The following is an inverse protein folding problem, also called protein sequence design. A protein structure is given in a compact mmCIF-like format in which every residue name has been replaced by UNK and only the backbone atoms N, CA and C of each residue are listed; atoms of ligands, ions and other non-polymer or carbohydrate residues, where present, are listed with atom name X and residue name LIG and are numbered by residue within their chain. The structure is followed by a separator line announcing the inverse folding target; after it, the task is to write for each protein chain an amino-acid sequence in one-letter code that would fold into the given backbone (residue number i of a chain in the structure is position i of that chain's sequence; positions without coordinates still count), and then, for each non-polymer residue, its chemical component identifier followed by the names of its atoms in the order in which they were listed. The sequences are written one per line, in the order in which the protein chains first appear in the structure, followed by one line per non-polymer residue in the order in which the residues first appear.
data_IF_988112499770
#
_entry.id   IF_988112499770
#
_cell.length_a   1.000
_cell.length_b   1.000
_cell.length_c   1.000
_cell.angle_alpha   90.00
_cell.angle_beta   90.00
_cell.angle_gamma   90.00
#
_symmetry.space_group_name_H-M   'P 1'
#
loop_
_entity.id
_entity.type
_entity.pdbx_description
1 polymer ?
#
# COMPACT_ATOMS: atom_id res chain seq x y z
N UNK A 1 -23.63 7.10 -19.95
CA UNK A 1 -22.29 8.05 -19.49
C UNK A 1 -21.10 7.28 -19.46
N UNK A 2 -20.46 6.48 -20.15
CA UNK A 2 -18.98 6.12 -20.48
C UNK A 2 -17.95 6.76 -19.84
N UNK A 3 -17.38 6.78 -18.72
CA UNK A 3 -16.12 7.87 -18.13
C UNK A 3 -14.68 7.14 -19.02
N UNK A 4 -14.58 7.43 -19.85
CA UNK A 4 -13.43 7.22 -20.57
C UNK A 4 -12.14 8.00 -19.73
N UNK A 5 -11.83 8.28 -18.91
CA UNK A 5 -10.70 8.31 -17.81
C UNK A 5 -9.63 8.22 -18.84
N UNK A 6 -8.51 8.90 -19.16
CA UNK A 6 -7.27 8.87 -19.89
C UNK A 6 -6.55 7.85 -18.82
N UNK A 7 -6.46 6.56 -19.60
CA UNK A 7 -5.35 5.46 -18.88
C UNK A 7 -4.05 6.02 -18.65
N UNK A 8 -4.39 6.74 -17.36
CA UNK A 8 -2.26 7.09 -17.00
C UNK A 8 -2.13 5.99 -17.07
N UNK A 9 -0.42 5.93 -18.19
CA UNK A 9 0.53 4.60 -18.02
C UNK A 9 1.08 4.80 -16.74
N UNK A 10 0.72 4.21 -15.60
CA UNK A 10 1.31 4.04 -14.15
C UNK A 10 2.68 3.41 -14.51
N UNK A 11 3.05 2.58 -14.96
CA UNK A 11 4.00 1.85 -15.77
C UNK A 11 5.00 2.31 -16.04
N UNK A 12 4.74 3.24 -17.08
CA UNK A 12 5.67 4.41 -17.16
C UNK A 12 6.23 5.55 -16.69
N UNK A 13 5.20 5.75 -15.82
CA UNK A 13 5.51 7.05 -14.64
C UNK A 13 7.13 6.27 -13.76
N UNK A 14 7.74 7.73 -13.11
CA UNK A 14 8.64 7.70 -11.88
C UNK A 14 7.87 7.12 -10.34
N UNK A 15 8.78 6.55 -9.75
CA UNK A 15 8.02 6.62 -8.21
C UNK A 15 7.75 8.07 -7.46
N UNK A 16 8.88 9.27 -8.08
CA UNK A 16 7.99 10.44 -7.59
C UNK A 16 6.87 10.63 -8.35
N UNK A 17 6.69 10.38 -9.68
CA UNK A 17 5.39 10.64 -10.28
C UNK A 17 4.37 9.76 -9.66
N UNK A 18 4.35 9.11 -9.10
CA UNK A 18 3.46 7.94 -8.58
C UNK A 18 3.15 8.57 -6.47
N UNK A 19 4.34 8.73 -6.41
CA UNK A 19 3.89 9.26 -5.07
C UNK A 19 2.98 10.51 -5.19
N UNK A 20 3.81 11.54 -6.19
CA UNK A 20 2.70 13.04 -6.39
C UNK A 20 1.27 12.57 -7.14
N UNK A 21 0.79 11.82 -7.38
CA UNK A 21 -0.64 11.36 -8.09
C UNK A 21 -1.16 10.51 -6.86
N UNK A 22 -0.58 9.90 -5.69
CA UNK A 22 -0.90 9.62 -4.53
C UNK A 22 -1.48 10.89 -3.36
N UNK A 23 -0.68 11.78 -3.39
CA UNK A 23 -0.80 12.57 -2.48
C UNK A 23 -1.97 13.75 -3.13
N UNK A 24 -1.47 13.75 -4.01
CA UNK A 24 -2.80 14.78 -4.74
C UNK A 24 -3.84 14.28 -4.60
N UNK A 25 -4.40 13.09 -4.40
CA UNK A 25 -5.48 12.79 -4.56
C UNK A 25 -6.37 12.02 -5.77
N UNK A 26 -5.48 11.91 -6.60
CA UNK A 26 -5.92 11.75 -8.20
C UNK A 26 -6.76 10.71 -8.76
N UNK A 27 -7.46 10.72 -9.49
CA UNK A 27 -8.74 9.89 -10.16
C UNK A 27 -7.37 8.30 -9.91
N UNK A 28 -6.65 8.45 -9.77
CA UNK A 28 -5.73 6.93 -10.18
C UNK A 28 -4.55 6.79 -8.82
N UNK A 29 -4.93 7.28 -7.67
CA UNK A 29 -4.15 7.11 -6.69
C UNK A 29 -3.99 5.83 -6.30
N UNK A 30 -5.03 4.84 -6.40
CA UNK A 30 -5.06 3.38 -5.76
C UNK A 30 -4.45 2.59 -6.86
N UNK A 31 -4.33 2.82 -7.88
CA UNK A 31 -3.61 2.62 -9.30
C UNK A 31 -2.37 2.72 -8.60
N UNK A 32 -1.73 4.05 -8.59
CA UNK A 32 -0.47 4.09 -8.22
C UNK A 32 0.32 3.85 -7.23
N UNK A 33 -0.47 3.62 -6.13
CA UNK A 33 -0.21 2.35 -4.66
C UNK A 33 0.13 1.28 -5.42
N UNK A 34 -1.25 0.24 -6.20
CA UNK A 34 -0.53 -1.07 -6.61
C UNK A 34 0.66 -0.80 -7.10
N UNK A 35 1.14 -0.21 -7.85
CA UNK A 35 2.34 0.31 -9.02
C UNK A 35 3.40 0.14 -8.12
N UNK A 36 3.26 0.75 -7.31
CA UNK A 36 5.08 0.92 -6.39
C UNK A 36 4.52 0.16 -5.57
N UNK A 37 3.52 -0.63 -5.35
CA UNK A 37 3.61 -2.22 -4.32
C UNK A 37 4.24 -3.23 -5.13
N UNK A 38 4.35 -3.44 -6.32
CA UNK A 38 4.76 -4.18 -7.78
C UNK A 38 6.15 -3.65 -7.79
N UNK A 39 6.79 -2.62 -7.48
CA UNK A 39 7.89 -2.29 -8.07
C UNK A 39 8.66 -2.53 -6.32
N UNK A 40 8.10 -1.89 -5.33
CA UNK A 40 8.44 -2.53 -3.95
C UNK A 40 9.62 -3.83 -3.85
N UNK A 41 8.92 -4.94 -4.73
CA UNK A 41 9.71 -5.98 -4.87
C UNK A 41 11.15 -5.80 -4.62
N UNK A 42 11.55 -5.23 -5.75
CA UNK A 42 12.95 -5.29 -5.98
C UNK A 42 13.69 -3.76 -6.06
N UNK A 43 12.47 -2.50 -5.57
CA UNK A 43 13.21 -1.26 -6.09
C UNK A 43 12.59 -0.69 -4.25
N UNK A 44 13.79 -0.26 -3.91
CA UNK A 44 14.27 0.30 -2.04
C UNK A 44 13.33 2.02 -1.96
N UNK A 45 13.55 2.60 -3.45
CA UNK A 45 12.93 3.65 -3.00
C UNK A 45 11.30 3.89 -3.42
N UNK A 46 10.75 2.78 -3.89
CA UNK A 46 9.62 2.09 -4.08
C UNK A 46 8.60 1.76 -2.85
N UNK A 47 9.37 1.56 -2.10
CA UNK A 47 9.10 0.65 -1.09
C UNK A 47 9.28 1.99 -0.01
N UNK A 48 10.16 2.56 0.39
CA UNK A 48 10.39 3.86 0.97
C UNK A 48 9.26 4.79 0.83
N UNK A 49 9.00 5.02 -0.63
CA UNK A 49 7.61 5.66 -0.63
C UNK A 49 6.15 5.42 -0.41
N UNK A 50 5.67 4.42 -0.71
CA UNK A 50 4.87 3.38 -0.10
C UNK A 50 4.73 3.24 1.49
N UNK A 51 6.09 3.18 1.97
CA UNK A 51 5.85 3.27 3.93
C UNK A 51 5.47 4.68 3.96
N UNK A 52 5.68 5.67 3.28
CA UNK A 52 5.54 6.84 4.12
C UNK A 52 4.13 7.38 3.30
N UNK A 53 3.72 7.09 2.28
CA UNK A 53 2.23 7.32 1.62
C UNK A 53 1.37 6.70 2.76
N UNK A 54 1.64 5.23 3.49
CA UNK A 54 0.60 5.09 4.49
C UNK A 54 0.09 5.87 5.73
N UNK A 55 0.94 6.82 5.81
CA UNK A 55 1.02 7.61 6.93
C UNK A 55 -0.19 9.22 6.39
N UNK A 56 -0.52 9.04 5.31
CA UNK A 56 -1.46 10.05 5.13
C UNK A 56 -2.81 9.81 5.45
N UNK A 57 -3.76 10.77 5.81
CA UNK A 57 -4.68 10.73 6.14
C UNK A 57 -6.10 10.37 5.20
N UNK A 58 -5.48 10.77 3.84
CA UNK A 58 -6.48 10.64 2.68
C UNK A 58 -6.20 8.85 2.72
N UNK A 59 -5.05 8.21 3.01
CA UNK A 59 -5.13 7.10 2.74
C UNK A 59 -5.45 6.27 3.58
N UNK A 60 -5.27 6.82 5.13
CA UNK A 60 -6.03 5.75 6.25
C UNK A 60 -7.90 5.95 5.77
N UNK A 61 -8.50 6.51 5.49
CA UNK A 61 -9.34 7.29 5.59
C UNK A 61 -10.25 7.15 4.13
N UNK A 62 -9.36 6.42 3.24
CA UNK A 62 -10.00 5.68 1.76
C UNK A 62 -9.62 4.82 2.02
N UNK A 63 -11.21 4.31 2.12
CA UNK A 63 -11.72 2.77 2.29
C UNK A 63 -12.08 2.05 0.84
N UNK A 64 -11.30 1.47 0.40
CA UNK A 64 -12.03 0.24 -0.94
C UNK A 64 -12.51 -0.95 -0.32
N UNK A 65 -13.97 -0.66 -0.69
CA UNK A 65 -15.35 -1.94 -0.12
C UNK A 65 -14.99 -1.76 1.32
N UNK A 66 -15.38 -0.64 1.46
CA UNK A 66 -16.10 -0.21 3.24
C UNK A 66 -14.66 -0.54 4.30
N UNK A 67 -14.26 -1.97 3.58
CA UNK A 67 -13.48 -2.75 4.51
C UNK A 67 -11.83 -2.63 4.58
N UNK A 68 -11.11 -2.06 3.58
CA UNK A 68 -9.74 -2.49 3.44
C UNK A 68 -9.55 -0.71 3.00
N UNK A 69 -8.54 0.05 3.92
CA UNK A 69 -8.15 1.26 3.20
C UNK A 69 -6.93 1.28 2.46
N UNK A 70 -6.38 2.14 1.73
CA UNK A 70 -5.31 2.45 0.76
C UNK A 70 -4.16 2.01 1.77
N UNK A 71 -3.97 2.61 3.14
CA UNK A 71 -3.00 2.20 3.90
C UNK A 71 -2.79 0.51 3.69
N UNK A 72 -3.86 0.56 4.01
CA UNK A 72 -3.96 -1.46 4.45
C UNK A 72 -3.59 -2.21 3.01
N UNK A 73 -3.85 -1.59 1.89
CA UNK A 73 -3.31 -2.43 0.79
C UNK A 73 -1.96 -2.13 0.12
N UNK A 74 -1.15 -0.94 1.09
CA UNK A 74 0.46 -0.69 0.54
C UNK A 74 0.84 -1.51 1.59
N UNK A 75 0.37 -1.86 2.58
CA UNK A 75 0.87 -2.43 3.91
C UNK A 75 0.70 -3.95 3.09
N UNK A 76 0.25 -4.41 2.87
CA UNK A 76 0.03 -5.75 2.25
C UNK A 76 0.44 -6.11 1.33
N UNK A 77 0.74 -5.11 0.30
CA UNK A 77 1.52 -5.03 -0.56
C UNK A 77 3.20 -5.21 -0.17
N UNK A 78 3.71 -4.56 0.33
CA UNK A 78 5.27 -4.29 1.19
C UNK A 78 5.06 -5.76 1.48
N UNK A 79 4.08 -6.41 2.83
CA UNK A 79 4.26 -8.02 3.23
C UNK A 79 4.72 -9.07 2.17
N UNK A 80 3.88 -8.40 0.93
CA UNK A 80 4.05 -9.66 0.04
C UNK A 80 5.60 -9.53 -1.01
N UNK A 81 5.71 -8.50 -1.01
CA UNK A 81 7.33 -8.79 -1.29
C UNK A 81 8.30 -9.31 -0.73
N UNK A 82 8.21 -9.45 0.35
CA UNK A 82 9.23 -11.28 0.98
C UNK A 82 10.73 -10.67 0.84
N UNK A 83 11.08 -9.41 0.52
CA UNK A 83 12.40 -8.67 0.69
C UNK A 83 12.41 -8.34 2.29
N UNK A 84 13.62 -8.51 3.21
CA UNK A 84 13.57 -8.10 4.12
C UNK A 84 13.57 -6.69 4.38
N UNK A 85 13.94 -5.52 3.39
CA UNK A 85 13.94 -4.06 3.32
C UNK A 85 11.99 -3.82 3.41
N UNK A 86 10.89 -4.01 1.94
CA UNK A 86 10.08 -3.63 2.26
C UNK A 86 9.44 -4.86 3.58
N UNK A 87 9.73 -5.68 4.47
CA UNK A 87 9.30 -5.83 5.51
C UNK A 87 9.51 -4.91 6.74
N UNK A 88 10.75 -4.61 6.33
CA UNK A 88 11.11 -3.95 7.82
C UNK A 88 9.89 -2.31 7.70
N UNK A 89 9.63 -1.30 6.19
CA UNK A 89 9.09 -0.81 6.10
C UNK A 89 7.30 -1.06 6.61
N UNK A 90 7.09 -2.35 6.00
CA UNK A 90 5.64 -3.03 6.86
C UNK A 90 5.35 -2.32 8.17
N UNK A 91 6.60 -3.07 8.86
CA UNK A 91 6.33 -3.38 10.00
C UNK A 91 6.67 -2.02 10.83
N UNK A 92 7.10 -0.73 10.14
CA UNK A 92 7.02 0.49 10.73
C UNK A 92 5.85 0.92 10.18
N UNK A 93 5.03 1.30 9.20
CA UNK A 93 4.03 1.17 8.77
C UNK A 93 2.44 0.90 9.72
N UNK A 94 3.05 -0.73 9.56
CA UNK A 94 1.89 -1.03 10.57
C UNK A 94 2.21 -0.59 12.24
N UNK A 95 3.21 -0.11 12.82
CA UNK A 95 2.74 0.57 13.91
C UNK A 95 2.42 1.81 13.75
N UNK A 96 2.83 2.59 13.17
CA UNK A 96 1.99 3.81 12.66
C UNK A 96 0.31 3.62 13.02
N UNK A 97 0.51 2.87 12.39
CA UNK A 97 -1.49 3.36 12.30
C UNK A 97 -2.21 3.18 13.87
N UNK A 98 -3.31 3.45 13.99
CA UNK A 98 -4.04 3.19 14.82
C UNK A 98 -4.13 2.19 15.60
N UNK A 99 -4.76 2.10 16.88
CA UNK A 99 -4.45 0.72 17.84
C UNK A 99 -5.75 -0.69 17.11
N UNK A 100 -6.93 0.18 16.70
CA UNK A 100 -7.79 -0.54 16.06
C UNK A 100 -7.71 -0.77 14.70
N UNK A 101 -7.45 -0.44 14.00
CA UNK A 101 -6.45 -0.37 12.29
C UNK A 101 -5.82 -1.29 12.70
N UNK A 102 -4.65 -1.11 13.01
CA UNK A 102 -3.97 -2.53 13.78
C UNK A 102 -4.31 -3.90 14.01
N UNK A 103 -5.35 -4.05 14.87
CA UNK A 103 -6.01 -5.09 15.54
C UNK A 103 -7.23 -5.82 14.46
N UNK A 104 -7.54 -4.61 13.59
CA UNK A 104 -8.45 -4.98 12.38
C UNK A 104 -7.46 -5.79 11.25
N UNK A 105 -6.67 -5.32 10.71
CA UNK A 105 -5.22 -5.76 9.80
C UNK A 105 -5.14 -6.63 10.11
N UNK A 106 -4.25 -6.90 11.53
CA UNK A 106 -3.92 -8.17 12.03
C UNK A 106 -5.27 -9.49 11.46
N UNK A 107 -6.62 -9.39 12.42
CA UNK A 107 -7.80 -10.02 11.81
C UNK A 107 -7.58 -10.78 10.34
N UNK A 108 -7.44 -9.27 9.77
CA UNK A 108 -7.65 -9.48 8.02
C UNK A 108 -6.77 -10.37 7.24
N UNK A 109 -5.22 -10.27 8.08
CA UNK A 109 -4.48 -10.90 7.61
C UNK A 109 -4.83 -12.76 8.91
N UNK A 110 -5.50 -12.73 9.55
CA UNK A 110 -5.51 -13.99 9.87
C UNK A 110 -4.40 -14.36 10.60
N UNK A 111 -3.44 -13.32 11.48
CA UNK A 111 -2.36 -13.83 12.13
C UNK A 111 -2.56 -12.60 13.67
N UNK A 112 -1.96 -13.33 14.34
CA UNK A 112 -1.67 -12.85 15.72
C UNK A 112 -0.82 -11.71 16.13
N UNK A 113 0.59 -12.04 15.01
CA UNK A 113 1.45 -10.53 14.70
C UNK A 113 1.86 -10.39 13.26
N UNK A 114 2.23 -9.05 12.82
CA UNK A 114 2.53 -8.82 11.67
C UNK A 114 3.66 -9.45 10.84
N UNK A 115 4.47 -10.03 12.18
CA UNK A 115 5.64 -10.36 11.31
C UNK A 115 5.65 -11.97 10.87
N UNK A 116 3.97 -12.17 11.20
CA UNK A 116 4.13 -13.70 11.03
C UNK A 116 3.37 -13.58 9.41
N UNK A 117 2.73 -12.39 8.93
CA UNK A 117 1.86 -12.07 7.41
C UNK A 117 2.77 -12.63 6.57
N UNK A 118 1.74 -13.18 5.50
CA UNK A 118 2.53 -13.74 4.07
C UNK A 118 1.92 -13.94 2.95
N UNK A 119 0.85 -12.75 2.76
CA UNK A 119 -0.17 -12.82 1.66
C UNK A 119 -0.11 -12.76 0.43
N UNK A 120 1.64 -12.87 0.13
CA UNK A 120 1.43 -13.39 -1.15
C UNK A 120 2.31 -14.76 -1.29
N UNK A 121 1.81 -15.71 -0.12
CA UNK A 121 1.99 -17.32 0.30
C UNK A 121 0.74 -17.71 -0.19
N UNK A 122 0.25 -17.50 -1.11
CA UNK A 122 -1.14 -18.45 -1.06
C UNK A 122 -0.64 -19.42 -1.60
N UNK A 123 -0.91 -20.98 -1.72
CA UNK A 123 -0.66 -22.27 -2.07
C UNK A 123 -1.88 -22.45 -3.03
#
# INVERSE_FOLDING_TARGET
MTFDAPVLPVHELSNAELEEAVRSGHFYRARAVFELGDRARSDTDAADRLGALTQLSLLQNDRLFHLVSLAWAAIISLLSAEAPHPRSVAYAAFAGLEDDDQRRLLRYLKVDRIEDAHPGRLR
#
